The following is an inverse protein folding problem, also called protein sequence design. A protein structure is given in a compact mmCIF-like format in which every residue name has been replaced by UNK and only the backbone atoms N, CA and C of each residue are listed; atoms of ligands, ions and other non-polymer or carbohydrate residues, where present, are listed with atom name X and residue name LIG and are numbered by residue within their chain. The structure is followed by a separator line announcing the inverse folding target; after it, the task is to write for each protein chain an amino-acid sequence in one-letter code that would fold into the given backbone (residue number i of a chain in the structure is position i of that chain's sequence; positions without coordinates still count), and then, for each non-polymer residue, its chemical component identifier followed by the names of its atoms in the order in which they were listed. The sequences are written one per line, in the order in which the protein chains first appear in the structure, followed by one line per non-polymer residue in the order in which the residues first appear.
data_IF_550590444507
#
_entry.id   IF_550590444507
#
_cell.length_a   1.000
_cell.length_b   1.000
_cell.length_c   1.000
_cell.angle_alpha   90.00
_cell.angle_beta   90.00
_cell.angle_gamma   90.00
#
_symmetry.space_group_name_H-M   'P 1'
#
loop_
_entity.id
_entity.type
_entity.pdbx_description
1 polymer ?
#
# COMPACT_ATOMS: atom_id res chain seq x y z
N UNK A 1 19.23 -0.46 24.37
CA UNK A 1 19.83 -2.06 24.41
C UNK A 1 19.46 -2.40 22.51
N UNK A 2 20.57 -2.96 21.71
CA UNK A 2 19.87 -3.17 20.93
C UNK A 2 18.53 -3.84 20.05
N UNK A 3 18.28 -5.20 20.75
CA UNK A 3 17.27 -5.58 20.81
C UNK A 3 15.95 -4.89 20.79
N UNK A 4 15.94 -3.92 21.85
CA UNK A 4 14.98 -2.86 21.95
C UNK A 4 14.46 -1.98 20.63
N UNK A 5 15.73 -1.30 20.22
CA UNK A 5 15.41 -0.56 19.08
C UNK A 5 15.47 -1.33 18.30
N UNK A 6 15.46 -2.24 17.61
CA UNK A 6 15.02 -3.56 16.43
C UNK A 6 13.39 -3.66 17.14
N UNK A 7 13.51 -4.25 17.88
CA UNK A 7 11.60 -4.18 18.47
C UNK A 7 10.91 -3.10 17.90
N UNK A 8 11.63 -1.78 18.45
CA UNK A 8 10.66 -0.82 18.11
C UNK A 8 10.71 -0.20 16.95
N UNK A 9 11.81 -0.51 15.81
CA UNK A 9 11.69 -0.23 14.61
C UNK A 9 10.63 -0.86 13.63
N UNK A 10 10.40 -2.35 14.04
CA UNK A 10 9.49 -3.52 13.87
C UNK A 10 7.70 -2.65 13.98
N UNK A 11 8.25 -2.44 15.03
CA UNK A 11 6.34 -2.34 15.48
C UNK A 11 6.40 -0.56 14.89
N UNK A 12 7.18 -0.03 15.11
CA UNK A 12 6.89 1.22 14.74
C UNK A 12 6.27 1.38 12.90
N UNK A 13 7.07 0.71 12.07
CA UNK A 13 6.65 0.23 10.60
C UNK A 13 4.99 -0.10 10.86
N UNK A 14 4.68 -1.54 11.90
CA UNK A 14 3.25 -1.61 11.47
C UNK A 14 2.31 -1.15 12.33
N UNK A 15 3.43 -0.52 13.02
CA UNK A 15 1.75 0.74 13.59
C UNK A 15 1.71 1.71 12.47
N UNK A 16 2.76 2.30 12.07
CA UNK A 16 2.35 3.41 11.45
C UNK A 16 1.46 2.89 10.24
N UNK A 17 1.66 1.99 9.40
CA UNK A 17 0.50 1.41 8.65
C UNK A 17 -0.36 1.10 8.92
N UNK A 18 -0.80 0.44 9.87
CA UNK A 18 -1.94 0.33 10.58
C UNK A 18 -2.79 1.65 10.79
N UNK A 19 -2.14 2.44 11.15
CA UNK A 19 -2.72 4.07 11.07
C UNK A 19 -3.56 4.64 10.08
N UNK A 20 -2.10 4.10 8.49
CA UNK A 20 -2.38 4.78 7.22
C UNK A 20 -3.78 3.97 6.52
N UNK A 21 -4.03 2.62 7.03
CA UNK A 21 -4.79 1.77 6.75
C UNK A 21 -6.02 2.27 7.21
N UNK A 22 -6.06 2.38 8.56
CA UNK A 22 -7.75 2.81 9.28
C UNK A 22 -7.97 3.68 8.13
N UNK A 23 -7.09 5.08 8.95
CA UNK A 23 -7.65 6.14 8.04
C UNK A 23 -8.13 6.06 6.03
N UNK A 24 -7.82 4.98 5.65
CA UNK A 24 -8.09 4.78 4.38
C UNK A 24 -9.18 4.11 4.49
N UNK A 25 -9.93 2.85 5.31
CA UNK A 25 -10.98 3.01 5.76
C UNK A 25 -12.55 3.67 6.41
N UNK A 26 -11.44 4.48 7.04
CA UNK A 26 -12.72 5.66 7.67
C UNK A 26 -12.66 7.12 6.43
N UNK A 27 -12.24 6.62 5.12
CA UNK A 27 -12.78 7.72 4.15
C UNK A 27 -12.08 8.99 4.52
N UNK A 28 -10.95 8.87 5.01
CA UNK A 28 -9.71 9.89 4.86
C UNK A 28 -9.03 10.01 3.73
N UNK A 29 -9.45 10.96 3.14
CA UNK A 29 -8.70 10.98 1.69
C UNK A 29 -7.53 11.84 1.35
N UNK A 30 -7.06 12.38 2.40
CA UNK A 30 -6.41 13.40 2.99
C UNK A 30 -5.23 13.58 2.01
N UNK A 31 -4.64 14.83 1.28
CA UNK A 31 -3.17 15.07 0.63
C UNK A 31 -2.10 14.23 1.51
N UNK A 32 -2.26 14.40 2.85
CA UNK A 32 -1.08 13.85 3.82
C UNK A 32 -0.58 12.45 3.64
N UNK A 33 -2.00 11.34 3.79
CA UNK A 33 -2.19 9.89 4.01
C UNK A 33 -1.66 9.28 2.53
N UNK A 34 -2.69 10.11 1.74
CA UNK A 34 -2.29 9.57 0.28
C UNK A 34 -0.88 9.91 -0.15
N UNK A 35 0.04 10.84 -0.10
CA UNK A 35 1.58 11.39 0.04
C UNK A 35 2.05 10.39 0.47
N UNK A 36 2.26 9.81 1.94
CA UNK A 36 2.46 8.65 2.81
C UNK A 36 2.52 7.74 2.17
N UNK A 37 1.31 6.91 1.45
CA UNK A 37 1.32 5.53 1.38
C UNK A 37 1.96 5.94 -0.10
N UNK A 38 2.27 6.73 -1.18
CA UNK A 38 2.57 6.88 -2.08
C UNK A 38 4.27 6.39 -2.14
N UNK A 39 5.06 7.27 -1.00
CA UNK A 39 5.95 7.12 -1.12
C UNK A 39 6.61 6.10 -0.27
N UNK A 40 6.21 5.24 0.99
CA UNK A 40 5.56 4.12 1.26
C UNK A 40 5.65 2.77 0.10
N UNK A 41 5.05 2.96 -0.44
CA UNK A 41 4.75 2.31 -1.85
C UNK A 41 5.86 2.75 -2.69
N UNK A 42 6.41 3.34 -3.07
CA UNK A 42 7.58 3.40 -3.56
C UNK A 42 9.17 2.69 -2.80
N UNK A 43 9.46 2.69 -1.37
CA UNK A 43 10.31 2.02 -1.08
C UNK A 43 10.01 0.59 -0.69
N UNK A 44 8.12 0.48 -0.69
CA UNK A 44 8.25 -1.35 -0.84
C UNK A 44 8.29 -1.71 -1.54
N UNK A 45 9.04 -1.25 -3.17
CA UNK A 45 9.07 -1.90 -4.35
C UNK A 45 10.08 -1.92 -5.38
N UNK A 46 11.08 -0.85 -3.95
CA UNK A 46 12.72 -0.35 -4.04
C UNK A 46 13.00 -2.37 -4.74
N UNK A 47 14.19 -2.33 -5.02
CA UNK A 47 15.18 -3.23 -5.42
C UNK A 47 15.86 -3.58 -4.18
N UNK A 48 16.06 -2.80 -3.42
CA UNK A 48 16.89 -2.96 -1.92
C UNK A 48 16.12 -3.41 -1.19
N UNK A 49 16.16 -4.58 -0.47
CA UNK A 49 15.23 -5.13 0.71
C UNK A 49 15.45 -4.13 1.54
N UNK A 50 13.62 -3.63 1.97
CA UNK A 50 13.38 -2.52 3.81
C UNK A 50 12.75 -3.13 4.68
N UNK A 51 12.58 -2.34 5.47
CA UNK A 51 11.35 -2.56 6.24
C UNK A 51 10.29 -2.50 5.54
N UNK A 52 9.45 -1.85 4.87
CA UNK A 52 8.25 -2.09 4.22
C UNK A 52 8.18 -3.16 2.83
N UNK A 53 9.19 -3.53 2.57
CA UNK A 53 9.40 -4.61 1.46
C UNK A 53 8.07 -5.85 1.29
N UNK A 54 8.57 -5.69 2.60
CA UNK A 54 7.64 -7.63 2.93
C UNK A 54 5.72 -6.76 2.74
N UNK A 55 5.56 -5.32 3.06
CA UNK A 55 4.13 -5.18 3.26
C UNK A 55 4.06 -4.25 1.79
N UNK A 56 4.58 -4.59 0.78
CA UNK A 56 4.25 -3.46 -0.31
C UNK A 56 2.73 -4.16 -0.91
N UNK A 57 1.93 -5.51 -0.91
CA UNK A 57 0.79 -5.49 -1.56
C UNK A 57 0.03 -4.69 -0.89
N UNK A 58 -0.35 -4.51 0.65
CA UNK A 58 -0.52 -4.01 1.48
C UNK A 58 -0.96 -2.73 1.22
N UNK A 59 0.31 -2.61 0.91
CA UNK A 59 0.48 -1.01 0.74
C UNK A 59 -0.27 -0.32 -0.76
N UNK A 60 0.09 -0.94 -1.86
CA UNK A 60 -0.40 -0.68 -3.13
C UNK A 60 -1.51 -0.48 -2.79
N UNK A 61 -2.30 -1.70 -2.03
CA UNK A 61 -3.89 -2.32 -2.47
C UNK A 61 -4.52 -0.94 -1.35
N UNK A 62 -4.03 -0.34 -0.34
CA UNK A 62 -4.72 0.70 0.04
C UNK A 62 -4.58 2.05 -0.33
N UNK A 63 -3.23 2.20 -1.34
CA UNK A 63 -2.57 3.18 -1.91
C UNK A 63 -3.86 3.51 -3.21
N UNK A 64 -4.00 2.35 -3.78
CA UNK A 64 -4.99 2.19 -4.74
C UNK A 64 -6.42 2.54 -4.51
N UNK A 65 -6.77 2.11 -3.12
CA UNK A 65 -8.45 2.36 -2.59
C UNK A 65 -8.65 4.00 -2.46
N UNK A 66 -7.29 4.39 -1.49
CA UNK A 66 -7.26 5.83 -1.39
C UNK A 66 -7.44 6.64 -2.40
N UNK A 67 -6.55 6.72 -3.93
CA UNK A 67 -6.44 7.26 -4.56
C UNK A 67 -8.03 7.27 -5.21
N UNK A 68 -8.90 6.12 -5.39
CA UNK A 68 -9.87 6.07 -5.88
C UNK A 68 -11.17 7.17 -5.00
N UNK A 69 -11.59 6.49 -3.70
CA UNK A 69 -11.94 7.49 -3.06
C UNK A 69 -11.75 8.75 -2.75
N UNK A 70 -10.29 9.45 -3.76
CA UNK A 70 -10.05 10.76 -4.05
C UNK A 70 -10.55 11.15 -5.36
N UNK A 71 -11.32 10.35 -6.18
CA UNK A 71 -11.85 10.31 -7.61
C UNK A 71 -10.70 10.49 -8.43
N UNK A 72 -9.29 9.73 -7.85
CA UNK A 72 -8.31 9.77 -8.91
C UNK A 72 -7.99 8.31 -9.32
N UNK A 73 -8.86 8.05 -10.19
CA UNK A 73 -8.69 6.72 -11.04
C UNK A 73 -7.63 6.53 -11.94
N UNK A 74 -6.79 7.35 -12.84
CA UNK A 74 -5.56 7.68 -12.77
C UNK A 74 -4.11 6.63 -12.47
N UNK A 75 -4.39 7.70 -11.23
CA UNK A 75 -3.14 6.97 -10.64
C UNK A 75 -3.84 5.49 -9.63
N UNK A 76 -5.07 5.24 -9.53
CA UNK A 76 -5.50 3.93 -8.59
C UNK A 76 -4.95 2.96 -9.45
N UNK A 77 -5.39 3.25 -11.18
CA UNK A 77 -4.79 2.47 -12.01
C UNK A 77 -3.37 1.97 -12.58
N UNK A 78 -2.42 2.88 -12.42
CA UNK A 78 -0.65 2.90 -12.00
C UNK A 78 -0.43 1.89 -10.84
N UNK A 79 -1.48 2.28 -9.86
CA UNK A 79 -0.94 1.56 -8.71
C UNK A 79 -1.38 -0.03 -9.15
N UNK A 80 -2.47 0.26 -9.32
CA UNK A 80 -2.73 -1.12 -9.37
C UNK A 80 -2.41 -2.38 -10.29
N UNK A 81 -1.98 -1.66 -11.45
CA UNK A 81 -1.23 -2.41 -13.05
C UNK A 81 0.24 -2.84 -12.53
N UNK A 82 0.79 -2.36 -11.65
CA UNK A 82 1.83 -2.30 -10.84
C UNK A 82 1.51 -3.31 -9.75
N UNK A 83 1.12 -3.42 -9.16
CA UNK A 83 0.25 -4.54 -7.53
C UNK A 83 0.46 -5.45 -8.59
N UNK A 84 -0.65 -5.98 -9.68
CA UNK A 84 -1.00 -7.27 -10.09
C UNK A 84 0.20 -7.89 -10.90
N UNK A 85 1.60 -7.14 -11.06
CA UNK A 85 2.47 -7.65 -11.58
C UNK A 85 3.50 -8.22 -10.38
N UNK A 86 3.41 -7.78 -9.44
CA UNK A 86 4.36 -7.97 -8.35
C UNK A 86 3.27 -9.20 -7.04
N UNK A 87 2.36 -8.61 -6.97
CA UNK A 87 1.56 -9.94 -6.35
C UNK A 87 1.45 -11.51 -6.56
N UNK A 88 1.49 -12.50 -5.68
CA UNK A 88 1.78 -13.74 -6.50
C UNK A 88 0.27 -14.42 -6.64
N UNK A 89 0.32 -15.21 -7.66
CA UNK A 89 -1.13 -15.66 -8.56
C UNK A 89 -1.55 -16.45 -6.97
N UNK A 90 -3.03 -16.54 -6.99
CA UNK A 90 -3.54 -17.72 -6.09
C UNK A 90 -4.05 -16.57 -5.25
N UNK A 91 -3.41 -15.49 -4.33
CA UNK A 91 -3.46 -14.55 -3.40
C UNK A 91 -4.86 -13.78 -3.29
N UNK A 92 -5.27 -13.35 -2.10
CA UNK A 92 -6.78 -12.91 -2.78
C UNK A 92 -6.33 -11.14 -3.06
N UNK A 93 -5.53 -10.37 -2.86
CA UNK A 93 -5.06 -9.25 -3.03
C UNK A 93 -4.67 -9.43 -4.44
N UNK A 94 -4.11 -10.48 -5.26
CA UNK A 94 -3.75 -10.58 -6.68
C UNK A 94 -5.35 -10.51 -7.23
N UNK A 95 -6.05 -11.40 -6.49
CA UNK A 95 -7.54 -11.39 -7.76
C UNK A 95 -8.38 -10.22 -6.93
N UNK A 96 -7.83 -9.66 -6.41
CA UNK A 96 -8.89 -8.19 -6.23
C UNK A 96 -8.34 -7.57 -6.96
N UNK A 97 -6.97 -7.33 -7.21
CA UNK A 97 -6.59 -6.29 -8.38
C UNK A 97 -6.93 -6.50 -9.23
N UNK A 98 -7.26 -7.83 -10.08
CA UNK A 98 -7.79 -8.02 -11.39
C UNK A 98 -9.25 -7.59 -11.34
N UNK A 99 -10.04 -8.05 -10.13
CA UNK A 99 -11.55 -7.70 -10.52
C UNK A 99 -11.39 -5.93 -10.94
N UNK A 100 -10.85 -5.45 -9.58
CA UNK A 100 -10.97 -4.25 -9.92
C UNK A 100 -10.63 -3.28 -10.90
N UNK A 101 -9.25 -3.95 -11.27
CA UNK A 101 -8.79 -3.54 -12.75
C UNK A 101 -9.86 -3.68 -13.70
N UNK A 102 -10.46 -4.72 -13.90
CA UNK A 102 -11.57 -5.18 -14.84
C UNK A 102 -12.84 -4.19 -14.31
N UNK A 103 -13.11 -3.53 -13.21
CA UNK A 103 -14.09 -2.71 -13.27
C UNK A 103 -13.88 -1.32 -13.93
N UNK A 104 -12.39 -1.00 -13.32
CA UNK A 104 -12.37 0.44 -13.97
C UNK A 104 -11.92 0.66 -14.97
N UNK A 105 -12.25 -0.35 -16.40
CA UNK A 105 -11.60 -0.35 -17.63
C UNK A 105 -13.13 0.19 -18.42
#
# INVERSE_FOLDING_TARGET
SSSFVRGAGTGSVEKELNSLFTKVKSGDESDNTIKRLSLLWELSTMDTYNDYSDYAPQIGWNLAIAYLKDNDKDNAMAVLTKLEGIAEDGTAIKNKCIELINKLK
#
